data_IF_680243238358
#
_entry.id   IF_680243238358
#
_cell.length_a   1.000
_cell.length_b   1.000
_cell.length_c   1.000
_cell.angle_alpha   90.00
_cell.angle_beta   90.00
_cell.angle_gamma   90.00
#
_symmetry.space_group_name_H-M   'P 1'
#
loop_
_entity.id
_entity.type
_entity.pdbx_description
1 polymer ?
#
# COMPACT_ATOMS: atom_id res chain seq x y z
N UNK A 1 -9.86 -16.16 6.01
CA UNK A 1 -10.94 -15.14 6.65
C UNK A 1 -11.46 -14.43 5.24
N UNK A 2 -10.41 -14.50 4.37
CA UNK A 2 -10.91 -13.85 2.68
C UNK A 2 -11.08 -14.99 1.80
N UNK A 3 -10.93 -16.27 2.14
CA UNK A 3 -11.60 -17.06 1.05
C UNK A 3 -13.30 -17.46 0.74
N UNK A 4 -13.89 -16.50 1.65
CA UNK A 4 -15.36 -16.20 1.44
C UNK A 4 -15.90 -14.79 1.07
N UNK A 5 -14.52 -14.46 1.12
CA UNK A 5 -14.65 -12.53 0.35
C UNK A 5 -15.50 -12.92 -0.87
N UNK A 6 -16.89 -12.81 -1.44
CA UNK A 6 -16.93 -13.01 -2.79
C UNK A 6 -16.86 -11.75 -3.42
N UNK A 7 -15.88 -11.51 -4.52
CA UNK A 7 -15.82 -10.63 -5.37
C UNK A 7 -16.76 -10.42 -6.33
N UNK A 8 -17.86 -9.27 -5.88
CA UNK A 8 -18.91 -9.34 -6.41
C UNK A 8 -18.96 -8.26 -7.42
N UNK A 9 -19.22 -8.34 -9.07
CA UNK A 9 -18.78 -6.51 -9.59
C UNK A 9 -17.69 -6.68 -10.38
N UNK A 10 -17.21 -6.09 -11.37
CA UNK A 10 -16.08 -5.98 -12.51
C UNK A 10 -15.99 -4.62 -12.33
N UNK A 11 -16.31 -3.80 -10.86
CA UNK A 11 -15.87 -2.29 -10.97
C UNK A 11 -14.60 -2.06 -10.55
N UNK A 12 -13.88 -1.32 -11.36
CA UNK A 12 -12.61 -0.91 -11.00
C UNK A 12 -11.93 -0.95 -9.53
N UNK A 13 -10.68 -1.33 -8.58
CA UNK A 13 -10.33 -1.15 -7.66
C UNK A 13 -8.68 -0.89 -7.13
N UNK A 14 -9.06 0.22 -5.97
CA UNK A 14 -8.02 0.68 -5.54
C UNK A 14 -7.63 0.16 -4.62
N UNK A 15 -6.75 -0.90 -4.57
CA UNK A 15 -6.11 -1.76 -3.53
C UNK A 15 -5.30 -0.30 -2.52
N UNK A 16 -5.35 -0.65 -1.05
CA UNK A 16 -4.62 -0.19 -0.03
C UNK A 16 -3.96 -1.14 0.57
N UNK A 17 -2.33 -1.31 1.01
CA UNK A 17 -1.54 -2.04 1.55
C UNK A 17 -0.37 -2.01 2.22
N UNK A 18 -0.07 -2.53 3.25
CA UNK A 18 0.66 -1.59 4.23
C UNK A 18 1.19 -2.43 5.42
N UNK A 19 2.40 -2.14 6.16
CA UNK A 19 2.56 -2.41 7.67
C UNK A 19 1.12 -2.08 8.61
N UNK A 20 1.38 -2.68 9.79
CA UNK A 20 0.02 -2.14 10.93
C UNK A 20 0.67 -0.88 11.12
N UNK A 21 -0.40 -0.16 11.80
CA UNK A 21 -0.24 1.43 12.02
C UNK A 21 0.72 2.16 11.10
N UNK A 22 0.88 2.55 9.49
CA UNK A 22 1.17 3.45 8.91
C UNK A 22 0.36 4.31 8.13
N UNK A 23 -0.86 4.57 8.30
CA UNK A 23 -1.76 5.37 8.37
C UNK A 23 -3.05 4.84 7.37
N UNK A 24 -2.24 3.70 6.76
CA UNK A 24 -3.30 3.22 5.94
C UNK A 24 -4.83 3.83 5.64
N UNK A 25 -5.57 3.07 6.92
CA UNK A 25 -6.71 3.50 6.99
C UNK A 25 -7.42 5.13 6.68
N UNK A 26 -6.26 6.14 7.43
CA UNK A 26 -6.29 7.36 7.42
C UNK A 26 -6.59 7.76 5.40
N UNK A 27 -5.31 7.17 5.21
CA UNK A 27 -5.59 7.40 3.25
C UNK A 27 -6.90 7.03 2.77
N UNK A 28 -7.63 5.66 3.60
CA UNK A 28 -8.51 5.23 2.76
C UNK A 28 -9.33 6.02 2.90
N UNK A 29 -9.67 6.70 4.33
CA UNK A 29 -10.74 7.68 4.63
C UNK A 29 -10.69 9.12 3.70
N UNK A 30 -9.37 8.72 2.88
CA UNK A 30 -8.90 10.65 2.79
C UNK A 30 -9.65 10.30 1.31
N UNK A 31 -9.45 9.10 0.52
CA UNK A 31 -10.10 8.79 -1.18
C UNK A 31 -11.69 8.26 -0.76
N UNK A 32 -12.49 8.46 0.17
CA UNK A 32 -13.90 8.42 -0.18
C UNK A 32 -14.63 10.06 0.47
N UNK A 33 -15.74 10.01 -0.35
CA UNK A 33 -16.28 11.60 -0.62
C UNK A 33 -17.17 11.09 0.79
N UNK A 34 -18.17 10.02 1.25
CA UNK A 34 -18.83 9.35 2.58
C UNK A 34 -17.38 9.15 3.16
N UNK A 35 -17.14 10.29 4.24
CA UNK A 35 -15.65 9.87 5.42
C UNK A 35 -16.61 8.91 6.15
N UNK A 36 -17.81 9.00 6.42
CA UNK A 36 -18.55 7.80 7.43
C UNK A 36 -18.22 6.53 7.15
N UNK A 37 -18.54 6.38 5.64
CA UNK A 37 -18.23 4.49 5.64
C UNK A 37 -16.84 4.06 6.21
N UNK A 38 -15.57 4.95 6.39
CA UNK A 38 -14.43 4.54 6.96
C UNK A 38 -14.65 4.84 8.57
N UNK A 39 -15.56 5.38 8.91
CA UNK A 39 -15.72 5.56 10.85
C UNK A 39 -15.31 4.33 11.58
N UNK A 40 -14.53 4.87 12.69
CA UNK A 40 -14.26 3.38 13.36
C UNK A 40 -13.46 2.10 12.90
N UNK A 41 -12.58 2.64 11.84
CA UNK A 41 -11.30 1.98 11.43
C UNK A 41 -9.99 2.45 11.83
N UNK A 42 -9.85 4.02 11.83
CA UNK A 42 -9.12 4.87 12.21
C UNK A 42 -8.84 4.62 13.63
N UNK A 43 -7.47 4.52 14.17
CA UNK A 43 -7.31 4.33 15.47
C UNK A 43 -7.27 3.31 16.30
N UNK A 44 -7.68 2.27 15.88
CA UNK A 44 -7.75 0.64 16.49
C UNK A 44 -6.30 0.06 16.61
N UNK A 45 -6.56 -0.18 17.75
CA UNK A 45 -4.92 -0.89 18.38
C UNK A 45 -4.38 -1.49 16.99
N UNK A 46 -3.01 -1.85 17.66
CA UNK A 46 -1.96 -2.50 16.21
C UNK A 46 -2.43 -3.61 16.48
N UNK A 47 -2.38 -4.45 15.13
CA UNK A 47 -3.35 -5.89 14.91
C UNK A 47 -4.75 -6.05 14.89
N UNK A 48 -5.40 -5.16 14.90
CA UNK A 48 -7.12 -5.35 14.45
C UNK A 48 -7.57 -5.22 13.85
N UNK A 49 -6.88 -5.19 12.41
CA UNK A 49 -7.58 -4.96 10.89
C UNK A 49 -6.80 -6.54 10.68
N UNK A 50 -7.48 -7.44 10.92
CA UNK A 50 -7.04 -9.34 10.54
C UNK A 50 -8.53 -9.06 9.51
N UNK A 51 -9.13 -8.43 8.58
CA UNK A 51 -10.09 -8.17 7.89
C UNK A 51 -9.98 -7.24 6.13
N UNK A 52 -10.05 -7.49 5.77
CA UNK A 52 -10.00 -7.01 4.06
C UNK A 52 -11.46 -6.41 3.95
N UNK A 53 -11.57 -5.15 3.95
CA UNK A 53 -12.19 -4.03 3.53
C UNK A 53 -12.68 -4.01 2.69
N UNK A 54 -13.97 -3.56 1.79
CA UNK A 54 -14.69 -3.28 0.36
C UNK A 54 -15.25 -1.84 0.98
N UNK A 55 -14.74 -0.80 0.60
CA UNK A 55 -16.01 0.92 0.66
C UNK A 55 -16.33 0.75 -0.88
N UNK A 56 -17.58 0.45 -0.74
CA UNK A 56 -18.19 0.93 -2.42
C UNK A 56 -19.10 2.43 -1.53
N UNK A 57 -18.46 3.78 -2.25
CA UNK A 57 -19.01 4.91 -2.03
C UNK A 57 -19.71 5.64 -3.32
N UNK A 58 -20.91 6.03 -3.87
CA UNK A 58 -21.32 5.94 -4.89
C UNK A 58 -20.88 7.57 -5.58
N UNK A 59 -19.98 8.52 -4.62
CA UNK A 59 -19.12 9.36 -5.01
C UNK A 59 -17.96 9.60 -5.45
N UNK A 60 -17.79 8.09 -5.43
CA UNK A 60 -16.24 8.07 -6.35
C UNK A 60 -16.33 6.53 -7.04
N UNK A 61 -16.04 6.39 -8.42
CA UNK A 61 -15.73 6.38 -9.58
C UNK A 61 -15.05 4.19 -9.39
N UNK A 62 -14.58 4.40 -8.69
CA UNK A 62 -14.20 2.71 -8.52
C UNK A 62 -14.07 2.36 -7.02
N UNK A 63 -14.35 1.16 -6.75
CA UNK A 63 -14.01 0.26 -5.26
C UNK A 63 -12.60 0.61 -4.39
N UNK A 64 -12.56 0.99 -3.53
CA UNK A 64 -11.52 0.91 -2.52
C UNK A 64 -11.36 -0.21 -1.65
N UNK A 65 -10.13 -1.10 -1.66
CA UNK A 65 -10.01 -2.25 -1.12
C UNK A 65 -8.57 -1.86 0.23
N UNK A 66 -9.53 -1.44 1.25
CA UNK A 66 -8.42 -1.84 2.55
C UNK A 66 -7.76 -3.30 2.78
N UNK A 67 -6.67 -3.27 2.58
CA UNK A 67 -6.09 -5.22 2.84
C UNK A 67 -5.37 -5.17 4.46
N UNK A 68 -5.28 -6.10 4.95
CA UNK A 68 -4.67 -6.17 6.40
C UNK A 68 -3.44 -5.86 5.95
N UNK A 69 -2.70 -5.47 6.85
CA UNK A 69 -1.38 -5.31 7.01
C UNK A 69 -0.41 -6.52 7.25
N UNK A 70 0.56 -6.23 6.37
CA UNK A 70 1.73 -7.61 5.95
C UNK A 70 2.96 -7.42 6.82
N UNK A 71 3.09 -5.91 7.42
CA UNK A 71 4.42 -6.19 7.99
C UNK A 71 4.34 -7.40 9.82
N UNK A 72 5.80 -6.90 10.18
CA UNK A 72 5.84 -7.03 10.89
C UNK A 72 5.05 -7.14 12.58
N UNK A 73 3.53 -8.06 12.58
CA UNK A 73 2.62 -7.66 14.03
C UNK A 73 3.77 -8.18 15.19
N UNK A 74 3.99 -7.52 15.72
CA UNK A 74 5.03 -7.63 17.27
C UNK A 74 4.36 -8.70 17.99
N UNK A 75 2.68 -8.91 17.95
CA UNK A 75 1.74 -9.92 18.94
C UNK A 75 1.02 -10.91 17.98
N UNK A 76 1.66 -11.35 16.59
CA UNK A 76 0.70 -12.12 15.88
C UNK A 76 1.78 -13.43 15.46
N UNK A 77 1.04 -14.71 16.09
CA UNK A 77 1.98 -15.84 15.66
C UNK A 77 2.61 -15.78 14.19
N UNK A 78 3.75 -16.55 13.79
CA UNK A 78 4.27 -16.77 12.73
C UNK A 78 3.31 -17.08 11.31
N UNK A 79 2.70 -18.64 12.03
CA UNK A 79 1.05 -18.92 11.11
C UNK A 79 0.17 -17.69 10.83
N UNK A 80 0.23 -16.48 12.03
CA UNK A 80 -1.33 -15.74 11.20
C UNK A 80 -0.67 -14.87 10.56
N UNK A 81 0.61 -14.53 10.37
CA UNK A 81 1.41 -13.72 8.96
C UNK A 81 1.50 -14.44 7.85
N UNK A 82 1.81 -15.89 8.12
CA UNK A 82 1.95 -16.51 6.73
C UNK A 82 0.82 -16.82 6.64
N UNK A 83 -0.56 -16.76 6.85
CA UNK A 83 -1.56 -16.67 6.55
C UNK A 83 -2.19 -15.49 6.09
N UNK A 84 -2.01 -14.41 6.93
CA UNK A 84 -2.28 -12.52 6.25
C UNK A 84 -1.20 -13.08 5.06
N UNK A 85 -0.46 -12.82 4.65
CA UNK A 85 0.24 -12.92 3.86
C UNK A 85 -0.27 -13.48 2.31
N UNK A 86 -0.50 -15.43 2.39
CA UNK A 86 -1.45 -16.17 1.62
C UNK A 86 -2.42 -15.56 1.07
N UNK A 87 -3.61 -14.58 2.22
CA UNK A 87 -4.46 -14.45 2.27
C UNK A 87 -4.99 -12.87 1.22
N UNK A 88 -3.69 -11.99 1.51
CA UNK A 88 -3.51 -10.95 0.17
C UNK A 88 -2.81 -10.99 -1.19
N UNK A 89 -2.00 -12.13 -0.98
CA UNK A 89 -1.79 -12.89 -2.65
C UNK A 89 -3.11 -13.55 -3.27
N UNK A 90 -3.56 -14.09 -2.60
CA UNK A 90 -4.97 -15.06 -2.91
C UNK A 90 -6.23 -14.01 -3.45
N UNK A 91 -6.44 -12.39 -2.65
CA UNK A 91 -7.12 -11.60 -3.14
C UNK A 91 -6.87 -11.12 -4.29
N UNK A 92 -5.37 -10.82 -4.32
CA UNK A 92 -4.88 -9.65 -5.26
C UNK A 92 -4.77 -10.52 -7.04
N UNK A 93 -4.72 -11.61 -6.40
CA UNK A 93 -4.42 -12.88 -7.84
C UNK A 93 -6.18 -12.44 -8.33
N UNK A 94 -7.10 -13.14 -7.62
CA UNK A 94 -8.25 -13.38 -7.67
C UNK A 94 -8.86 -12.43 -8.20
N UNK A 95 -8.67 -10.85 -8.16
CA UNK A 95 -9.15 -9.75 -8.47
C UNK A 95 -8.44 -9.27 -9.54
N UNK A 96 -7.21 -9.39 -9.80
CA UNK A 96 -6.07 -8.61 -10.43
C UNK A 96 -7.21 -8.00 -11.45
N UNK A 97 -7.77 -8.75 -12.55
CA UNK A 97 -8.58 -7.67 -13.76
C UNK A 97 -9.27 -6.73 -12.97
N UNK A 98 -10.04 -6.51 -12.08
CA UNK A 98 -10.71 -4.94 -11.72
C UNK A 98 -9.58 -4.06 -11.01
N UNK A 99 -8.37 -4.71 -10.58
CA UNK A 99 -7.24 -3.69 -9.69
C UNK A 99 -6.55 -2.76 -10.58
N UNK A 100 -6.80 -1.56 -10.81
CA UNK A 100 -6.10 -0.68 -11.81
C UNK A 100 -5.12 -0.14 -10.62
N UNK A 101 -4.86 -0.08 -9.73
CA UNK A 101 -3.65 0.34 -8.76
C UNK A 101 -3.90 -0.29 -6.87
N UNK A 102 -2.18 -0.63 -7.00
CA UNK A 102 -2.22 -1.10 -5.58
C UNK A 102 -1.31 0.32 -5.04
N UNK A 103 -1.81 1.13 -3.79
CA UNK A 103 -0.87 1.76 -2.99
C UNK A 103 -0.32 1.10 -1.65
N UNK A 104 0.66 0.91 -2.03
CA UNK A 104 1.91 0.18 -0.84
C UNK A 104 1.81 1.07 0.18
N UNK A 105 1.96 1.22 1.40
CA UNK A 105 1.97 2.20 2.29
C UNK A 105 2.90 1.90 3.25
N UNK A 106 3.99 2.68 3.78
CA UNK A 106 4.79 2.66 4.64
C UNK A 106 4.84 3.47 5.29
N UNK A 107 5.67 3.39 6.89
CA UNK A 107 5.97 4.31 7.47
C UNK A 107 6.67 5.04 7.81
N UNK A 108 7.10 6.56 6.93
CA UNK A 108 8.47 7.04 7.40
C UNK A 108 9.08 7.11 8.24
N UNK A 109 8.59 7.13 8.94
CA UNK A 109 9.27 7.55 10.63
C UNK A 109 10.30 5.66 11.39
N UNK A 110 9.72 4.83 10.63
CA UNK A 110 9.95 3.46 10.93
C UNK A 110 11.05 2.66 9.85
N UNK A 111 10.34 3.16 8.73
CA UNK A 111 11.53 2.42 7.35
C UNK A 111 12.90 2.23 7.61
N UNK A 112 13.69 3.58 8.11
CA UNK A 112 14.94 3.16 8.41
C UNK A 112 15.33 2.15 9.31
N UNK A 113 14.83 2.33 10.45
CA UNK A 113 14.62 1.18 11.48
C UNK A 113 14.88 -0.26 10.58
N UNK A 114 13.56 -0.33 10.12
CA UNK A 114 13.14 -1.34 8.92
C UNK A 114 14.42 -2.31 8.06
N UNK A 115 14.89 -1.44 7.40
CA UNK A 115 16.11 -1.36 6.24
C UNK A 115 17.45 -1.72 7.20
N UNK A 116 17.52 -1.00 8.43
CA UNK A 116 18.88 -1.65 9.25
C UNK A 116 18.70 -2.77 10.07
N UNK A 117 17.52 -3.39 10.51
CA UNK A 117 17.56 -4.68 11.07
C UNK A 117 17.52 -5.66 10.07
N UNK A 118 16.90 -5.26 9.19
CA UNK A 118 16.67 -6.74 8.09
C UNK A 118 17.58 -6.96 7.30
N UNK A 119 17.67 -5.48 6.16
CA UNK A 119 18.73 -5.75 5.10
C UNK A 119 19.77 -5.24 5.15
N UNK A 120 20.28 -4.32 5.82
CA UNK A 120 21.91 -4.25 6.21
C UNK A 120 22.53 -4.61 7.42
N UNK A 121 21.73 -5.61 8.53
CA UNK A 121 22.16 -6.10 9.71
C UNK A 121 22.22 -7.80 9.26
N UNK A 122 21.37 -7.84 7.94
CA UNK A 122 20.93 -9.58 7.64
C UNK A 122 20.65 -9.29 6.15
N UNK A 123 21.86 -9.36 5.70
CA UNK A 123 21.57 -9.37 4.09
C UNK A 123 21.30 -10.65 3.14
N UNK A 124 21.07 -11.32 4.12
CA UNK A 124 19.70 -12.43 3.76
C UNK A 124 18.72 -12.43 3.30
N UNK A 125 18.14 -11.39 4.14
CA UNK A 125 16.55 -11.34 3.87
C UNK A 125 16.31 -9.69 3.26
N UNK A 126 15.29 -9.60 2.15
CA UNK A 126 14.23 -8.52 2.14
C UNK A 126 13.34 -8.18 2.74
N UNK A 127 13.29 -6.93 2.88
CA UNK A 127 12.11 -6.23 4.17
C UNK A 127 10.57 -6.99 3.12
N UNK A 128 10.24 -7.49 3.40
CA UNK A 128 8.50 -7.69 3.22
C UNK A 128 7.79 -6.90 2.41
N UNK A 129 8.15 -5.71 2.45
CA UNK A 129 7.50 -4.33 1.24
C UNK A 129 8.06 -4.88 0.07
N UNK A 130 9.82 -4.95 0.02
CA UNK A 130 9.99 -4.56 -1.31
C UNK A 130 9.93 -5.87 -2.10
N UNK A 131 9.75 -7.14 -1.26
CA UNK A 131 8.94 -8.41 -1.93
C UNK A 131 8.02 -8.24 -2.65
N UNK A 132 7.13 -7.57 -1.82
CA UNK A 132 5.49 -7.64 -2.43
C UNK A 132 5.35 -6.70 -3.62
N UNK A 133 6.58 -5.25 -3.95
CA UNK A 133 6.21 -4.66 -4.69
C UNK A 133 6.90 -5.06 -5.72
N UNK A 134 7.87 -6.20 -5.78
CA UNK A 134 8.87 -7.15 -6.71
C UNK A 134 7.47 -7.65 -7.63
N UNK A 135 7.02 -8.69 -6.69
CA UNK A 135 6.09 -9.79 -6.81
C UNK A 135 4.90 -9.06 -7.63
N UNK A 136 4.31 -7.62 -7.07
CA UNK A 136 3.21 -7.14 -8.03
C UNK A 136 3.27 -6.85 -9.19
N UNK A 137 4.41 -6.17 -9.53
CA UNK A 137 5.38 -6.13 -10.72
C UNK A 137 5.61 -7.33 -11.91
N UNK A 138 6.22 -7.84 -11.34
CA UNK A 138 6.96 -8.99 -11.84
C UNK A 138 5.98 -9.94 -12.44
N UNK A 139 5.17 -10.77 -11.06
CA UNK A 139 4.54 -11.69 -11.20
C UNK A 139 3.54 -11.19 -11.57
N UNK A 140 2.50 -10.81 -10.88
CA UNK A 140 1.36 -10.19 -11.47
C UNK A 140 0.88 -9.39 -12.15
N UNK A 141 1.91 -8.54 -12.35
CA UNK A 141 1.97 -7.82 -13.52
C UNK A 141 0.91 -6.32 -13.27
N UNK A 142 0.74 -6.24 -11.95
CA UNK A 142 -0.01 -4.60 -11.65
C UNK A 142 0.91 -3.89 -11.17
N UNK A 143 0.08 -2.20 -11.41
CA UNK A 143 0.61 -1.40 -11.29
C UNK A 143 0.64 -1.03 -9.87
N UNK A 144 1.49 -0.75 -9.29
CA UNK A 144 1.60 0.15 -8.03
C UNK A 144 2.52 1.33 -7.87
N UNK A 145 2.12 1.89 -6.40
CA UNK A 145 3.32 2.85 -5.97
C UNK A 145 2.84 3.15 -4.68
N UNK A 146 4.77 3.53 -4.23
CA UNK A 146 5.07 3.66 -2.74
C UNK A 146 4.96 4.74 -1.99
N UNK A 147 3.89 5.04 -0.87
CA UNK A 147 3.28 5.51 -0.37
C UNK A 147 3.98 5.97 1.18
N UNK A 148 5.02 6.69 0.97
CA UNK A 148 5.49 7.05 2.32
C UNK A 148 4.89 8.41 2.97
N UNK A 149 4.41 7.43 3.95
CA UNK A 149 3.46 8.27 4.86
C UNK A 149 3.99 8.74 6.24
N UNK A 150 3.58 9.72 7.22
CA UNK A 150 3.52 10.34 8.04
C UNK A 150 5.16 11.44 8.15
N UNK A 151 5.18 11.90 7.04
CA UNK A 151 6.78 12.73 7.41
C UNK A 151 6.33 14.27 8.03
N UNK A 152 5.14 14.43 7.97
CA UNK A 152 5.06 15.42 9.33
C UNK A 152 5.64 15.35 10.67
N UNK A 153 6.54 13.72 10.44
CA UNK A 153 7.30 13.92 12.06
C UNK A 153 8.46 13.63 11.32
N UNK A 154 9.02 13.84 10.78
CA UNK A 154 9.80 13.83 9.64
C UNK A 154 10.81 15.42 9.67
N UNK A 155 11.65 15.51 9.61
CA UNK A 155 12.53 16.63 9.35
C UNK A 155 12.87 16.37 7.82
N UNK A 156 13.16 17.69 6.55
CA UNK A 156 12.75 17.84 5.21
C UNK A 156 14.10 16.96 4.90
N UNK A 157 15.16 16.74 5.61
CA UNK A 157 16.36 16.04 5.23
C UNK A 157 16.59 14.28 5.95
N UNK A 158 15.14 14.44 6.43
CA UNK A 158 15.40 12.63 6.92
C UNK A 158 14.17 11.94 5.32
N UNK A 159 13.38 12.89 5.39
CA UNK A 159 12.70 12.26 4.29
C UNK A 159 13.60 12.58 3.05
N UNK A 160 14.05 13.34 2.95
CA UNK A 160 15.30 12.58 1.64
C UNK A 160 16.26 11.82 1.55
N UNK A 161 17.00 11.71 3.06
CA UNK A 161 17.40 10.21 3.35
C UNK A 161 16.61 9.04 3.49
N UNK A 162 15.57 9.05 3.55
CA UNK A 162 14.47 7.82 3.28
C UNK A 162 14.39 7.38 1.82
N UNK A 163 14.15 8.39 0.86
CA UNK A 163 13.94 8.05 -0.55
C UNK A 163 15.13 7.89 -0.87
N UNK A 164 16.43 8.53 -1.16
CA UNK A 164 17.45 8.05 -1.11
C UNK A 164 18.12 6.25 -0.88
N UNK A 165 17.83 6.05 0.31
CA UNK A 165 17.70 4.66 0.45
C UNK A 165 16.56 3.53 0.01
N UNK A 166 15.86 3.75 0.22
CA UNK A 166 14.54 3.34 -0.69
C UNK A 166 15.19 3.06 -1.63
N UNK A 167 15.81 4.13 -2.78
CA UNK A 167 15.83 4.03 -3.86
C UNK A 167 17.29 3.32 -4.08
N UNK A 168 18.32 2.84 -2.92
CA UNK A 168 19.08 1.85 -3.27
C UNK A 168 18.89 0.60 -3.21
N UNK A 169 17.61 -0.17 -2.38
CA UNK A 169 17.16 -1.17 -2.24
C UNK A 169 16.24 -1.79 -3.22
N UNK A 170 15.41 -0.60 -3.87
CA UNK A 170 15.05 -0.63 -5.25
C UNK A 170 15.92 -0.83 -6.44
N UNK A 171 16.84 -0.27 -6.37
CA UNK A 171 17.97 -0.71 -7.72
C UNK A 171 18.63 -1.79 -6.98
N UNK A 172 18.89 -2.65 -6.01
CA UNK A 172 19.67 -3.47 -5.99
C UNK A 172 18.44 -4.96 -6.20
N UNK A 173 17.28 -4.47 -5.83
CA UNK A 173 16.23 -5.55 -6.15
C UNK A 173 15.50 -5.74 -7.84
N UNK A 174 16.42 -4.79 -8.19
CA UNK A 174 16.19 -4.63 -10.17
C UNK A 174 14.41 -4.09 -10.14
N UNK A 175 14.04 -3.50 -8.85
CA UNK A 175 12.69 -2.53 -8.94
C UNK A 175 12.84 -1.16 -9.79
N UNK A 176 12.55 -0.88 -10.93
CA UNK A 176 12.44 0.20 -11.59
C UNK A 176 11.19 1.33 -11.47
N UNK A 177 11.35 2.14 -10.94
CA UNK A 177 10.21 3.05 -11.02
C UNK A 177 9.82 3.58 -12.29
N UNK A 178 8.98 3.70 -12.99
CA UNK A 178 8.16 4.09 -14.23
C UNK A 178 7.54 4.49 -14.56
N UNK A 179 6.93 5.44 -14.19
CA UNK A 179 5.24 6.52 -14.29
C UNK A 179 4.53 6.08 -15.42
N UNK A 180 5.14 5.64 -16.88
CA UNK A 180 4.83 5.81 -17.81
C UNK A 180 4.28 4.47 -18.22
N UNK A 181 4.87 3.78 -17.07
CA UNK A 181 4.28 2.11 -17.03
C UNK A 181 2.82 1.93 -17.00
N UNK A 182 2.31 0.30 -17.40
CA UNK A 182 1.09 -0.01 -17.54
C UNK A 182 1.26 -0.72 -16.23
N UNK A 183 2.33 -0.91 -15.22
CA UNK A 183 2.82 -2.08 -14.68
C UNK A 183 4.26 -1.77 -13.72
N UNK A 184 4.28 -2.14 -12.36
CA UNK A 184 5.06 -2.40 -11.83
C UNK A 184 5.06 -0.84 -11.21
N UNK A 185 6.46 -0.84 -10.44
CA UNK A 185 6.46 0.36 -9.26
C UNK A 185 6.26 1.86 -10.26
N UNK A 186 5.52 2.53 -9.86
CA UNK A 186 5.02 4.05 -10.73
C UNK A 186 5.35 4.66 -10.81
N UNK A 187 5.46 5.59 -8.90
CA UNK A 187 5.59 6.72 -8.39
C UNK A 187 6.17 6.08 -6.62
N UNK A 188 6.91 6.77 -6.02
CA UNK A 188 7.26 6.91 -4.85
C UNK A 188 6.61 8.41 -4.24
N UNK A 189 5.80 8.15 -3.36
CA UNK A 189 5.23 9.72 -2.94
C UNK A 189 5.33 10.04 -1.30
N UNK A 190 5.64 10.87 -1.20
CA UNK A 190 6.09 11.16 0.35
C UNK A 190 4.59 11.80 0.80
N UNK A 191 4.21 11.45 1.84
CA UNK A 191 2.11 12.59 2.25
C UNK A 191 2.91 12.44 3.84
N UNK A 192 1.55 13.03 3.92
CA UNK A 192 1.16 13.33 5.85
C UNK A 192 0.07 13.26 5.15
N UNK A 193 -0.87 12.17 5.72
CA UNK A 193 -1.98 11.91 5.59
C UNK A 193 -3.18 12.67 6.62
N UNK A 194 -2.21 12.44 7.97
CA UNK A 194 -2.58 13.44 8.79
C UNK A 194 -2.97 14.59 8.84
N UNK A 195 -1.95 15.81 8.26
CA UNK A 195 -1.50 17.06 8.49
C UNK A 195 -2.06 17.50 6.65
N UNK A 196 -2.17 16.65 5.67
CA UNK A 196 -2.81 16.70 4.27
C UNK A 196 -1.63 17.51 3.38
N UNK A 197 -0.23 17.00 3.93
CA UNK A 197 0.94 17.49 2.83
C UNK A 197 0.55 16.32 1.76
N UNK A 198 1.08 16.75 0.20
CA UNK A 198 1.27 15.91 -0.67
C UNK A 198 -0.13 14.94 -1.09
N UNK A 199 -1.40 15.14 -0.32
CA UNK A 199 -2.34 14.13 -0.53
C UNK A 199 -3.22 14.69 -1.44
N UNK A 200 -3.40 15.73 -2.15
CA UNK A 200 -4.07 16.00 -3.53
C UNK A 200 -2.75 16.04 -4.71
N UNK A 201 -1.39 15.94 -4.58
CA UNK A 201 -0.93 15.31 -5.63
C UNK A 201 -0.87 13.87 -5.64
N UNK A 202 -0.90 12.93 -4.55
CA UNK A 202 -1.31 11.63 -4.56
C UNK A 202 -2.85 10.78 -5.42
N UNK A 203 -3.95 12.04 -4.82
CA UNK A 203 -4.84 11.89 -5.43
C UNK A 203 -5.14 12.00 -7.12
N UNK A 204 -4.27 13.48 -7.23
CA UNK A 204 -4.39 13.67 -8.94
C UNK A 204 -3.60 12.43 -9.46
N UNK A 205 -2.76 11.64 -8.86
CA UNK A 205 -2.07 10.74 -9.17
C UNK A 205 -3.10 9.38 -9.61
N UNK A 206 -3.55 8.87 -8.41
CA UNK A 206 -4.69 7.83 -8.73
C UNK A 206 -5.74 8.09 -9.43
N UNK A 207 -6.60 9.40 -10.05
CA UNK A 207 -7.50 10.06 -11.04
C UNK A 207 -7.19 9.58 -11.95
N UNK A 208 -5.84 10.11 -12.05
CA UNK A 208 -5.31 9.77 -13.66
C UNK A 208 -5.01 8.61 -13.90
N UNK A 209 -4.24 8.06 -12.83
CA UNK A 209 -4.24 6.22 -13.26
C UNK A 209 -5.63 5.62 -13.62
N UNK A 210 -6.48 6.02 -13.04
CA UNK A 210 -8.17 5.28 -13.43
C UNK A 210 -8.47 5.63 -14.60
N UNK A 211 -8.52 6.82 -15.25
CA UNK A 211 -8.71 7.55 -16.35
C UNK A 211 -8.16 6.48 -17.37
N UNK A 212 -6.55 6.46 -17.29
CA UNK A 212 -5.92 5.54 -18.31
C UNK A 212 -6.31 4.18 -18.53
N UNK A 213 -7.17 3.53 -17.39
CA UNK A 213 -7.71 2.17 -17.87
C UNK A 213 -9.05 2.17 -17.98
N UNK A 214 -9.48 3.33 -17.65
CA UNK A 214 -10.92 3.02 -18.67
C UNK A 214 -11.25 3.71 -20.42
N UNK A 215 -9.93 4.11 -20.95
CA UNK A 215 -9.56 4.31 -22.11
C UNK A 215 -8.75 3.15 -22.95
N UNK A 216 -8.92 1.85 -22.23
CA UNK A 216 -7.86 0.68 -22.67
C UNK A 216 -9.23 -0.32 -22.90
#
# INVERSE_FOLDING_TARGET
MFKNFRIKGSHPRLVLVGNSNVGKSTITKFFLQNKKLATGTVGKKAGSTVSLKLYKDPGVPFEIVDLPGFGAMTRTSKELKDKIHSEIIDYVERDKKNIFLILVIINGVRILDELEKWYYQDNTTIPLTFEFLSWIGTEVGLPCALIINKIDQLKKRETVQIIQEIGKVLHEFHIEINENSPKGLLKMVAVSAKNGVNMQELKLFVENRFNLTEHC
#
